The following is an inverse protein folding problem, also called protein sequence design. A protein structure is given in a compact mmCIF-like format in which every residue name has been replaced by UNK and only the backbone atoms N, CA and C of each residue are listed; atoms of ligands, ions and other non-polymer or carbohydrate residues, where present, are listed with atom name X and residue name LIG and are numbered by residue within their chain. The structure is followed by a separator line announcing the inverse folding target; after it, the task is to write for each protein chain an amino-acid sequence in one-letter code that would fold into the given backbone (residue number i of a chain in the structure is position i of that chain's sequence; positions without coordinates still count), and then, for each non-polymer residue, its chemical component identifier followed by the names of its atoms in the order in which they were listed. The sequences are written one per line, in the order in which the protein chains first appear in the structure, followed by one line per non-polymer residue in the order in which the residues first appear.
data_IF_816481134764
#
_entry.id   IF_816481134764
#
_cell.length_a   1.000
_cell.length_b   1.000
_cell.length_c   1.000
_cell.angle_alpha   90.00
_cell.angle_beta   90.00
_cell.angle_gamma   90.00
#
_symmetry.space_group_name_H-M   'P 1'
#
loop_
_entity.id
_entity.type
_entity.pdbx_description
1 polymer ?
#
# COMPACT_ATOMS: atom_id res chain seq x y z
N UNK A 1 -13.59 8.26 5.46
CA UNK A 1 -12.54 8.00 5.03
C UNK A 1 -12.34 6.38 4.31
N UNK A 2 -12.07 6.48 3.00
CA UNK A 2 -11.57 5.13 2.40
C UNK A 2 -10.39 4.67 2.59
N UNK A 3 -10.73 3.43 2.81
CA UNK A 3 -9.81 2.26 3.24
C UNK A 3 -9.11 1.33 2.17
N UNK A 4 -7.86 1.74 1.48
CA UNK A 4 -7.10 0.57 0.46
C UNK A 4 -6.16 -0.22 0.84
N UNK A 5 -6.03 -1.46 0.48
CA UNK A 5 -4.79 -2.10 0.38
C UNK A 5 -4.30 -1.13 -0.90
N UNK A 6 -2.85 -1.75 -0.54
CA UNK A 6 -1.55 -1.71 -2.12
C UNK A 6 -0.95 -3.00 -1.67
N UNK A 7 -0.25 -3.81 -2.44
CA UNK A 7 0.22 -4.99 -2.85
C UNK A 7 0.44 -5.64 -4.16
N UNK A 8 2.08 -5.71 -3.89
CA UNK A 8 2.48 -7.04 -5.61
C UNK A 8 2.79 -8.20 -4.81
N UNK A 9 1.85 -9.11 -5.10
CA UNK A 9 1.54 -10.43 -5.15
C UNK A 9 2.02 -11.67 -6.49
N UNK A 10 2.12 -12.33 -6.47
CA UNK A 10 3.07 -13.68 -7.50
C UNK A 10 1.65 -14.50 -7.63
N UNK A 11 1.38 -15.27 -8.66
CA UNK A 11 0.13 -16.10 -8.94
C UNK A 11 -0.23 -17.06 -8.00
N UNK A 12 0.42 -17.59 -6.66
CA UNK A 12 0.36 -17.61 -5.94
C UNK A 12 0.02 -17.28 -4.63
N UNK A 13 0.22 -16.25 -4.88
CA UNK A 13 -0.46 -15.26 -3.40
C UNK A 13 0.81 -14.71 -2.69
N UNK A 14 2.12 -15.59 -3.06
CA UNK A 14 3.14 -14.88 -2.35
C UNK A 14 3.45 -13.37 -2.25
N UNK A 15 3.60 -13.04 -1.44
CA UNK A 15 4.20 -11.10 -1.05
C UNK A 15 5.47 -11.45 -0.56
N UNK A 16 6.06 -12.51 0.22
CA UNK A 16 7.68 -12.17 0.89
C UNK A 16 7.89 -13.32 0.96
N UNK A 17 9.15 -13.06 1.43
CA UNK A 17 10.20 -14.26 2.02
C UNK A 17 11.39 -14.02 3.36
N UNK A 18 11.33 -14.33 4.51
CA UNK A 18 12.54 -13.78 5.63
C UNK A 18 11.99 -12.14 5.73
N UNK A 19 10.90 -11.67 5.67
CA UNK A 19 10.69 -10.35 5.82
C UNK A 19 11.51 -9.22 4.70
N UNK A 20 11.73 -9.98 3.04
CA UNK A 20 12.03 -9.31 2.59
C UNK A 20 10.59 -9.60 1.10
N UNK A 21 10.80 -8.28 0.20
CA UNK A 21 10.03 -8.37 -0.76
C UNK A 21 10.88 -9.84 -1.50
N UNK A 22 9.72 -10.25 -2.99
CA UNK A 22 10.58 -11.28 -3.33
C UNK A 22 11.19 -10.93 -5.08
N UNK A 23 10.73 -9.85 -5.40
CA UNK A 23 11.24 -9.36 -6.80
C UNK A 23 11.59 -7.63 -6.15
N UNK A 24 12.13 -7.00 -7.09
CA UNK A 24 12.04 -5.48 -7.37
C UNK A 24 11.98 -4.95 -8.68
N UNK A 25 10.55 -4.04 -9.09
CA UNK A 25 9.97 -4.17 -10.14
C UNK A 25 10.11 -2.54 -10.05
N UNK A 26 11.07 -1.78 -10.72
CA UNK A 26 10.92 -0.41 -10.69
C UNK A 26 9.58 0.14 -11.11
N UNK A 27 9.14 -0.21 -11.75
CA UNK A 27 7.85 0.46 -12.05
C UNK A 27 6.63 -0.16 -11.40
N UNK A 28 6.61 -0.85 -10.42
CA UNK A 28 5.80 -1.02 -9.66
C UNK A 28 5.89 0.05 -8.10
N UNK A 29 7.35 -0.10 -7.65
CA UNK A 29 8.13 0.86 -6.95
C UNK A 29 7.25 2.56 -7.35
N UNK A 30 7.32 2.99 -8.60
CA UNK A 30 6.96 3.87 -9.25
C UNK A 30 5.44 4.10 -8.85
N UNK A 31 4.67 3.17 -9.10
CA UNK A 31 3.47 3.01 -8.81
C UNK A 31 2.88 3.19 -7.97
N UNK A 32 3.68 2.44 -6.55
CA UNK A 32 3.25 2.29 -5.37
C UNK A 32 3.40 3.83 -4.55
N UNK A 33 4.66 4.12 -5.07
CA UNK A 33 4.79 6.11 -4.46
C UNK A 33 3.30 7.21 -4.93
N UNK A 34 3.35 6.66 -6.25
CA UNK A 34 2.37 7.58 -6.85
C UNK A 34 1.01 7.42 -6.55
N UNK A 35 0.61 6.59 -6.11
CA UNK A 35 -0.80 5.94 -5.80
C UNK A 35 -0.75 6.13 -4.06
N UNK A 36 0.07 6.26 -3.56
CA UNK A 36 0.46 6.54 -1.94
C UNK A 36 0.49 7.53 -1.27
N UNK A 37 0.78 8.69 -2.03
CA UNK A 37 1.78 10.00 -2.15
C UNK A 37 0.22 10.87 -1.37
N UNK A 38 1.22 11.40 0.02
CA UNK A 38 -0.26 12.47 0.32
C UNK A 38 -0.98 11.81 1.19
N UNK A 39 -1.16 10.24 0.89
CA UNK A 39 -1.96 9.70 1.52
C UNK A 39 -0.80 9.01 3.30
N UNK A 40 -1.98 8.93 4.45
CA UNK A 40 -1.48 7.92 5.62
C UNK A 40 -1.22 6.57 4.94
N UNK A 41 -0.38 6.42 5.44
CA UNK A 41 -0.10 4.55 4.94
C UNK A 41 -0.06 3.65 6.53
N UNK A 42 -0.36 2.84 6.32
CA UNK A 42 -0.36 2.06 7.60
C UNK A 42 0.11 0.29 7.46
N UNK A 43 0.98 -0.19 8.07
CA UNK A 43 2.16 -0.86 8.18
C UNK A 43 1.88 -1.87 9.81
N UNK A 44 2.51 -3.24 9.41
CA UNK A 44 2.74 -3.49 10.97
C UNK A 44 4.02 -3.34 11.33
N UNK A 45 4.44 -3.78 11.96
CA UNK A 45 6.15 -3.93 12.68
C UNK A 45 7.27 -4.63 12.01
N UNK A 46 7.04 -5.76 11.30
CA UNK A 46 7.61 -6.54 10.59
C UNK A 46 7.77 -5.70 9.42
N UNK A 47 6.71 -5.17 9.06
CA UNK A 47 7.10 -4.28 7.15
C UNK A 47 7.41 -2.76 7.86
N UNK A 48 7.71 -2.42 8.79
CA UNK A 48 8.76 -1.26 9.27
C UNK A 48 10.16 -1.56 9.02
N UNK A 49 10.40 -2.82 9.75
CA UNK A 49 11.58 -3.05 10.19
C UNK A 49 12.58 -3.38 8.34
N UNK A 50 11.88 -3.67 7.28
CA UNK A 50 12.12 -4.12 6.59
C UNK A 50 12.56 -3.08 5.41
N UNK A 51 11.12 -2.02 5.96
CA UNK A 51 11.62 -0.32 4.92
C UNK A 51 12.64 0.10 5.59
N UNK A 52 12.83 -0.04 7.07
CA UNK A 52 14.03 0.64 7.72
C UNK A 52 14.11 2.15 7.86
N UNK A 53 12.76 2.78 7.53
CA UNK A 53 12.75 4.38 7.26
C UNK A 53 11.52 4.85 7.18
N UNK A 54 10.69 6.18 7.79
CA UNK A 54 9.63 6.75 6.93
C UNK A 54 10.27 6.91 5.53
N UNK A 55 8.47 6.62 4.80
CA UNK A 55 8.46 6.88 3.77
C UNK A 55 8.21 8.36 3.58
N UNK A 56 9.08 9.28 2.75
CA UNK A 56 8.33 10.80 2.82
C UNK A 56 7.54 11.12 1.71
N UNK A 57 7.10 12.16 2.83
CA UNK A 57 5.78 12.74 1.88
C UNK A 57 4.07 12.19 2.22
N UNK A 58 4.24 10.93 2.94
CA UNK A 58 3.48 10.01 3.54
C UNK A 58 2.99 9.87 5.37
N UNK A 59 2.20 10.22 6.13
CA UNK A 59 1.83 9.55 7.35
C UNK A 59 2.46 8.14 7.53
N UNK A 60 3.42 7.78 8.45
CA UNK A 60 4.07 6.15 8.66
C UNK A 60 3.02 6.52 10.14
N UNK A 61 2.28 4.91 9.83
CA UNK A 61 1.22 4.38 10.97
C UNK A 61 1.98 2.66 11.29
N UNK A 62 2.67 2.60 11.75
CA UNK A 62 3.16 1.47 12.48
C UNK A 62 1.74 0.59 13.67
N UNK A 63 1.44 -0.58 13.38
CA UNK A 63 0.85 -1.09 14.31
C UNK A 63 1.62 -1.98 14.98
N UNK A 64 1.78 -2.25 16.63
CA UNK A 64 2.79 -2.71 17.03
C UNK A 64 2.07 -2.58 18.19
N UNK A 65 2.67 -4.11 19.56
CA UNK A 65 2.29 -3.68 20.93
C UNK A 65 3.40 -3.54 21.49
N UNK A 66 4.54 -3.36 21.10
CA UNK A 66 5.21 -2.79 21.88
C UNK A 66 6.50 -1.64 21.29
N UNK A 67 6.58 -0.51 22.09
CA UNK A 67 7.12 0.51 21.56
C UNK A 67 8.88 0.35 21.70
N UNK A 68 9.02 1.14 20.12
CA UNK A 68 10.28 0.95 19.20
C UNK A 68 10.57 2.48 19.50
N UNK A 69 11.86 2.29 19.41
CA UNK A 69 12.30 3.86 18.87
C UNK A 69 12.51 4.43 17.25
N UNK A 70 11.77 5.35 17.07
CA UNK A 70 11.17 5.82 16.03
C UNK A 70 11.37 7.29 15.90
N UNK A 71 12.05 7.72 14.59
CA UNK A 71 11.11 9.13 14.35
C UNK A 71 9.92 10.40 14.81
N UNK A 72 10.04 11.21 15.24
CA UNK A 72 8.60 11.70 15.94
C UNK A 72 7.67 11.80 14.75
N UNK A 73 7.74 11.44 13.65
CA UNK A 73 7.04 11.64 12.32
C UNK A 73 6.43 10.58 12.16
N UNK A 74 6.68 9.08 12.98
CA UNK A 74 6.26 7.91 12.89
C UNK A 74 5.00 7.97 14.44
N UNK A 75 3.92 7.45 13.68
CA UNK A 75 3.04 7.04 14.72
C UNK A 75 2.90 5.38 14.81
N UNK A 76 2.87 5.10 16.63
CA UNK A 76 2.44 3.90 17.14
C UNK A 76 1.20 3.72 17.59
N UNK A 77 0.84 2.98 16.98
CA UNK A 77 -0.77 2.25 17.57
C UNK A 77 -0.37 0.74 17.57
N UNK A 78 -1.45 0.32 18.90
CA UNK A 78 -1.61 -0.54 19.32
C UNK A 78 -1.92 -1.70 18.80
N UNK A 79 -3.39 -1.23 17.48
CA UNK A 79 -4.09 -2.67 16.59
C UNK A 79 -4.93 -1.31 15.57
N UNK A 80 -5.39 -1.99 14.33
CA UNK A 80 -6.18 -1.75 13.22
C UNK A 80 -7.13 -0.83 13.44
N UNK A 81 -7.90 -0.66 14.85
CA UNK A 81 -8.81 0.36 14.92
C UNK A 81 -8.45 1.67 15.15
N UNK A 82 -7.06 1.46 15.87
CA UNK A 82 -6.60 2.95 16.56
C UNK A 82 -5.80 3.54 14.97
N UNK A 83 -4.75 2.38 14.18
CA UNK A 83 -4.62 3.27 12.79
C UNK A 83 -5.35 3.83 11.96
N UNK A 84 -6.85 3.06 12.02
CA UNK A 84 -7.56 4.12 10.64
C UNK A 84 -7.80 5.30 11.92
N UNK A 85 -8.11 5.38 13.07
CA UNK A 85 -8.36 6.50 13.92
C UNK A 85 -6.89 7.61 13.27
N UNK A 86 -6.20 6.91 13.91
CA UNK A 86 -4.65 8.21 13.75
C UNK A 86 -4.68 8.42 12.54
N UNK A 87 -5.06 7.52 11.02
CA UNK A 87 -4.99 7.97 9.42
C UNK A 87 -6.27 9.17 9.08
N UNK A 88 -7.59 8.84 10.15
CA UNK A 88 -8.63 10.12 9.82
C UNK A 88 -7.96 11.16 10.67
N UNK A 89 -7.58 11.72 11.70
CA UNK A 89 -6.89 12.71 12.44
C UNK A 89 -6.59 13.39 11.11
N UNK A 90 -5.42 13.25 10.51
CA UNK A 90 -4.42 13.86 9.45
C UNK A 90 -5.37 15.21 8.60
N UNK A 91 -6.93 13.90 8.11
CA UNK A 91 -7.40 14.89 6.92
C UNK A 91 -7.57 16.24 7.31
N UNK A 92 -7.79 16.32 8.79
CA UNK A 92 -8.52 17.50 9.73
C UNK A 92 -7.37 18.62 9.41
N UNK A 93 -6.37 17.88 9.47
CA UNK A 93 -5.36 19.23 9.86
C UNK A 93 -4.71 19.47 8.19
N UNK A 94 -4.31 18.38 6.91
CA UNK A 94 -3.52 18.67 5.78
C UNK A 94 -4.84 20.00 4.77
N UNK A 95 -6.21 20.33 5.22
CA UNK A 95 -6.77 21.63 4.72
C UNK A 95 -5.76 22.96 5.44
N UNK A 96 -5.13 22.94 6.09
CA UNK A 96 -4.42 24.21 6.64
C UNK A 96 -3.30 24.93 6.06
N UNK A 97 -2.86 23.44 5.22
CA UNK A 97 -1.14 23.14 5.05
C UNK A 97 -0.71 23.19 3.14
N UNK A 98 -2.23 22.97 2.65
CA UNK A 98 -2.17 23.01 1.05
C UNK A 98 -2.13 24.36 0.52
N UNK A 99 -1.78 25.31 0.83
CA UNK A 99 -2.00 26.66 0.19
C UNK A 99 -0.56 27.28 0.32
N UNK A 100 0.40 26.52 0.42
CA UNK A 100 1.95 26.62 0.34
C UNK A 100 2.80 26.61 -0.45
N UNK A 101 2.44 25.13 -1.61
CA UNK A 101 2.66 24.52 -2.64
C UNK A 101 2.65 24.16 -3.69
N UNK A 102 1.92 25.26 -4.70
CA UNK A 102 1.56 25.18 -5.64
C UNK A 102 2.51 25.53 -6.60
N UNK A 103 4.03 24.85 -7.35
CA UNK A 103 4.88 24.86 -8.15
C UNK A 103 5.78 23.75 -8.07
N UNK A 104 5.17 22.59 -8.96
CA UNK A 104 5.80 21.92 -10.04
C UNK A 104 5.21 20.73 -10.07
N UNK A 105 4.40 20.82 -10.95
CA UNK A 105 3.24 19.81 -11.39
C UNK A 105 3.79 19.56 -13.68
N UNK A 106 4.62 18.84 -13.60
CA UNK A 106 4.57 18.27 -14.93
C UNK A 106 3.83 17.32 -15.24
N UNK A 107 2.94 17.16 -15.69
CA UNK A 107 2.01 16.70 -16.65
C UNK A 107 2.07 15.14 -16.69
N UNK A 108 0.55 14.55 -15.87
CA UNK A 108 0.57 13.27 -15.82
C UNK A 108 -0.93 13.18 -15.90
N UNK A 109 -1.26 11.90 -16.84
CA UNK A 109 -3.09 11.74 -17.16
C UNK A 109 -3.86 12.11 -16.23
N UNK A 110 -4.70 12.94 -16.60
CA UNK A 110 -5.93 13.19 -15.24
C UNK A 110 -6.55 11.95 -14.82
N UNK A 111 -6.41 10.64 -15.18
CA UNK A 111 -7.27 9.62 -14.87
C UNK A 111 -7.17 8.87 -13.73
N UNK A 112 -5.71 9.33 -12.84
CA UNK A 112 -5.30 8.46 -11.31
C UNK A 112 -5.06 9.43 -10.60
N UNK A 113 -4.67 10.73 -10.69
CA UNK A 113 -4.89 11.97 -9.82
C UNK A 113 -5.97 11.29 -8.77
N UNK A 114 -6.37 10.52 -8.09
CA UNK A 114 -7.08 10.62 -6.72
C UNK A 114 -6.65 11.54 -6.22
N UNK A 115 -7.38 12.20 -5.28
CA UNK A 115 -7.67 13.09 -4.51
C UNK A 115 -7.10 12.80 -3.36
N UNK A 116 -5.82 12.88 -2.66
CA UNK A 116 -5.26 12.86 -1.43
C UNK A 116 -6.21 12.88 0.10
N UNK A 117 -7.46 13.61 -0.18
CA UNK A 117 -8.07 13.24 0.81
C UNK A 117 -9.46 12.59 1.58
N UNK A 118 -9.53 12.20 2.23
CA UNK A 118 -10.53 11.40 2.69
C UNK A 118 -10.11 9.70 2.58
N UNK A 119 -8.54 9.30 2.20
CA UNK A 119 -8.60 8.05 1.81
C UNK A 119 -7.48 7.46 2.77
N UNK A 120 -6.83 6.16 2.75
CA UNK A 120 -5.73 5.43 3.48
C UNK A 120 -5.11 4.52 2.81
N UNK A 121 -3.26 4.21 2.97
CA UNK A 121 -3.62 2.95 1.91
C UNK A 121 -2.95 1.79 3.61
N UNK A 122 -3.15 0.48 3.57
CA UNK A 122 -2.36 -0.31 3.86
C UNK A 122 -1.69 -1.22 3.09
N UNK A 123 -0.28 -0.77 3.44
CA UNK A 123 0.76 -1.44 2.78
C UNK A 123 2.03 -2.55 3.34
N UNK A 124 1.03 -3.49 4.51
CA UNK A 124 1.63 -4.58 4.69
C UNK A 124 2.03 -4.89 5.73
N UNK A 125 1.99 -6.18 6.21
CA UNK A 125 2.57 -7.02 5.80
C UNK A 125 1.33 -8.05 5.66
N UNK A 126 1.61 -9.36 5.61
CA UNK A 126 0.88 -10.47 5.39
C UNK A 126 -0.72 -10.64 6.77
N UNK A 127 0.07 -10.61 7.84
CA UNK A 127 -1.18 -10.50 8.91
C UNK A 127 -2.06 -8.76 9.23
N UNK A 128 -1.37 -7.66 8.64
CA UNK A 128 -2.21 -6.73 8.40
C UNK A 128 -3.05 -6.74 7.64
N UNK A 129 -2.39 -7.24 6.46
CA UNK A 129 -3.66 -7.62 5.09
C UNK A 129 -4.95 -8.52 5.53
N UNK A 130 -4.69 -9.19 6.34
CA UNK A 130 -5.22 -10.57 6.79
C UNK A 130 -6.12 -9.60 7.64
N UNK A 131 -6.06 -8.82 8.76
CA UNK A 131 -6.96 -8.39 9.61
C UNK A 131 -7.80 -7.45 8.89
N UNK A 132 -7.29 -6.85 7.97
CA UNK A 132 -7.64 -4.94 6.98
C UNK A 132 -8.55 -5.57 5.75
N UNK A 133 -8.50 -6.91 5.34
CA UNK A 133 -9.33 -6.80 3.79
C UNK A 133 -10.96 -7.05 4.05
N UNK A 134 -11.50 -7.62 5.26
CA UNK A 134 -12.57 -7.07 5.85
C UNK A 134 -13.03 -5.83 5.71
N UNK A 135 -11.75 -4.66 5.56
CA UNK A 135 -12.63 -3.46 5.90
C UNK A 135 -12.44 -2.85 5.05
N UNK A 136 -11.68 -2.76 4.02
CA UNK A 136 -11.10 -2.55 2.53
C UNK A 136 -12.16 -2.09 1.47
N UNK A 137 -11.93 -0.85 1.14
CA UNK A 137 -13.24 -0.44 0.01
C UNK A 137 -11.87 -0.95 -1.79
N UNK A 138 -10.62 -0.57 -1.56
CA UNK A 138 -10.39 -1.03 -2.83
C UNK A 138 -8.84 -1.56 -2.38
N UNK A 139 -8.73 -3.07 -3.57
CA UNK A 139 -7.55 -3.25 -3.71
C UNK A 139 -6.62 -2.57 -4.60
N UNK A 140 -6.10 -1.95 -4.59
CA UNK A 140 -4.21 -1.57 -5.59
C UNK A 140 -3.50 -3.27 -5.71
N UNK A 141 -3.38 -3.79 -6.79
CA UNK A 141 -2.54 -4.77 -6.98
C UNK A 141 -2.05 -4.99 -8.05
N UNK A 142 -0.40 -4.90 -7.62
CA UNK A 142 0.25 -5.46 -8.58
C UNK A 142 0.47 -6.92 -8.88
N UNK A 143 -0.37 -7.73 -9.98
CA UNK A 143 -0.02 -9.25 -10.47
C UNK A 143 1.37 -9.29 -10.91
N UNK A 144 2.13 -10.41 -10.42
CA UNK A 144 3.76 -10.72 -10.67
C UNK A 144 3.42 -12.02 -10.94
N UNK A 145 3.78 -12.27 -12.76
CA UNK A 145 3.36 -13.47 -13.31
C UNK A 145 3.95 -14.54 -12.94
N UNK A 146 4.32 -14.92 -11.94
CA UNK A 146 5.19 -16.06 -11.41
C UNK A 146 4.76 -16.21 -10.00
N UNK A 147 5.26 -17.94 -9.92
CA UNK A 147 5.23 -18.64 -8.57
C UNK A 147 6.08 -18.48 -7.67
N UNK A 148 6.23 -18.17 -6.80
CA UNK A 148 6.86 -18.75 -5.45
C UNK A 148 6.81 -19.51 -4.10
N UNK A 149 7.00 -21.03 -4.41
CA UNK A 149 6.90 -21.72 -3.85
C UNK A 149 7.44 -21.87 -2.43
N UNK A 150 8.32 -21.23 -1.96
CA UNK A 150 9.37 -20.91 -0.77
C UNK A 150 9.22 -19.56 -0.01
N UNK A 151 8.29 -18.83 -0.46
CA UNK A 151 7.27 -18.12 0.11
C UNK A 151 6.83 -17.95 1.64
N UNK A 152 7.31 -17.05 3.04
CA UNK A 152 6.49 -17.68 3.96
C UNK A 152 5.62 -16.39 4.20
N UNK A 153 5.34 -15.23 3.22
CA UNK A 153 4.27 -14.52 3.93
C UNK A 153 3.31 -14.22 2.29
N UNK A 154 2.29 -14.52 2.45
CA UNK A 154 0.89 -14.67 1.44
C UNK A 154 0.36 -13.64 1.69
N UNK A 155 -0.33 -12.96 0.54
CA UNK A 155 -1.87 -11.99 0.71
C UNK A 155 -3.11 -13.31 0.95
N UNK A 156 -3.88 -12.75 1.69
CA UNK A 156 -5.32 -13.35 1.44
C UNK A 156 -5.99 -13.31 0.14
N UNK A 157 -6.63 -14.80 -0.16
CA UNK A 157 -7.59 -14.35 -1.87
C UNK A 157 -8.35 -13.78 -1.40
N UNK A 158 -8.46 -13.20 -3.03
CA UNK A 158 -9.61 -11.71 -3.65
C UNK A 158 -10.45 -12.66 -3.71
N UNK A 159 -11.58 -12.97 -3.26
CA UNK A 159 -12.65 -13.65 -3.46
C UNK A 159 -13.74 -12.78 -4.13
N UNK A 160 -14.00 -13.23 -5.61
CA UNK A 160 -14.54 -12.64 -6.73
C UNK A 160 -16.24 -12.55 -6.27
N UNK A 161 -16.73 -12.81 -5.50
CA UNK A 161 -17.95 -13.23 -4.42
C UNK A 161 -18.19 -11.87 -3.69
N UNK A 162 -16.55 -11.32 -3.36
CA UNK A 162 -16.72 -9.84 -2.31
C UNK A 162 -15.97 -9.29 -3.47
N UNK A 163 -15.02 -9.01 -4.14
CA UNK A 163 -14.43 -8.25 -4.82
C UNK A 163 -14.48 -8.42 -6.58
N UNK A 164 -15.04 -6.68 -7.59
CA UNK A 164 -15.41 -6.58 -8.84
C UNK A 164 -13.57 -6.43 -9.24
N UNK A 165 -13.03 -6.63 -10.30
CA UNK A 165 -12.10 -5.89 -10.71
C UNK A 165 -12.90 -4.87 -11.74
N UNK A 166 -12.50 -4.04 -10.97
CA UNK A 166 -12.67 -2.69 -11.73
C UNK A 166 -11.72 -2.02 -13.33
N UNK A 167 -10.60 -2.68 -13.02
CA UNK A 167 -9.69 -1.71 -13.88
C UNK A 167 -8.36 -2.96 -14.28
N UNK A 168 -7.69 -3.59 -14.70
CA UNK A 168 -6.26 -3.84 -15.35
C UNK A 168 -5.47 -3.41 -16.05
N UNK A 169 -4.53 -3.61 -16.11
CA UNK A 169 -3.34 -2.94 -17.04
C UNK A 169 -2.91 -4.27 -18.16
N UNK A 170 -2.87 -4.15 -19.65
CA UNK A 170 -2.17 -5.31 -20.13
C UNK A 170 -0.88 -5.48 -19.17
N UNK A 171 -0.60 -7.02 -19.35
CA UNK A 171 0.87 -7.19 -18.61
C UNK A 171 2.30 -6.61 -19.84
N UNK A 172 2.89 -6.16 -18.74
CA UNK A 172 4.46 -5.56 -19.31
C UNK A 172 5.66 -6.20 -18.80
N UNK A 173 6.48 -6.58 -18.86
CA UNK A 173 8.12 -7.14 -18.80
C UNK A 173 8.84 -6.26 -17.93
N UNK A 174 9.49 -6.30 -16.64
CA UNK A 174 10.45 -5.78 -16.39
C UNK A 174 11.49 -5.57 -16.69
N UNK A 175 12.43 -4.84 -17.06
CA UNK A 175 13.38 -5.28 -18.36
C UNK A 175 14.64 -5.66 -17.55
N UNK A 176 14.62 -5.53 -16.05
CA UNK A 176 16.04 -5.67 -15.50
C UNK A 176 15.18 -7.44 -15.12
N UNK A 177 14.65 -8.04 -15.01
CA UNK A 177 14.85 -9.11 -14.56
C UNK A 177 13.70 -9.88 -15.05
N UNK A 178 13.09 -9.66 -16.20
CA UNK A 178 11.99 -10.55 -17.20
C UNK A 178 10.96 -11.07 -16.72
N UNK A 179 10.61 -10.58 -15.20
CA UNK A 179 9.24 -10.46 -14.70
C UNK A 179 7.93 -10.07 -15.56
N UNK A 180 7.04 -10.33 -15.55
CA UNK A 180 6.02 -10.11 -16.36
C UNK A 180 4.66 -9.70 -15.01
N UNK A 181 4.30 -8.31 -15.34
CA UNK A 181 3.80 -7.93 -14.11
C UNK A 181 2.26 -7.11 -14.83
N UNK A 182 1.48 -6.85 -14.07
CA UNK A 182 0.05 -5.91 -14.56
C UNK A 182 -0.57 -5.36 -13.01
N UNK A 183 -0.99 -3.89 -13.21
CA UNK A 183 -1.77 -2.82 -12.31
C UNK A 183 -3.06 -4.15 -12.70
N UNK A 184 -3.72 -3.94 -11.51
CA UNK A 184 -5.11 -3.82 -11.04
C UNK A 184 -5.44 -3.36 -10.00
N UNK A 185 -7.19 -2.84 -10.48
CA UNK A 185 -7.97 -2.72 -9.16
C UNK A 185 -9.11 -3.40 -9.20
N UNK A 186 -9.47 -3.53 -7.95
CA UNK A 186 -10.59 -4.29 -7.36
C UNK A 186 -11.40 -3.51 -6.53
N UNK A 187 -12.96 -3.03 -6.57
CA UNK A 187 -13.69 -2.63 -5.71
C UNK A 187 -14.35 -3.66 -4.82
N UNK A 188 -14.76 -3.45 -3.44
CA UNK A 188 -15.54 -4.31 -3.08
C UNK A 188 -17.47 -4.17 -3.60
N UNK A 189 -18.08 -5.27 -3.60
CA UNK A 189 -19.37 -5.30 -4.31
C UNK A 189 -20.29 -4.92 -3.38
#
# INVERSE_FOLDING_TARGET
MQKNIIAAVADNMAIGRDNELLWHISADMKYFRRVTMGCPIIMGYKTWLSIGRPLPGRRNIVITKSHFDAPESVVQVPDVASAFAAAQEVQVNATVAQEAQAADAQKVNAADAQSSEGQCFIIGGAKTYERTLAQADKLYITHVHTSVPDADAFFPAIDPAVWTLQSETPPETDPENGLQYSFAVYVRK
#
